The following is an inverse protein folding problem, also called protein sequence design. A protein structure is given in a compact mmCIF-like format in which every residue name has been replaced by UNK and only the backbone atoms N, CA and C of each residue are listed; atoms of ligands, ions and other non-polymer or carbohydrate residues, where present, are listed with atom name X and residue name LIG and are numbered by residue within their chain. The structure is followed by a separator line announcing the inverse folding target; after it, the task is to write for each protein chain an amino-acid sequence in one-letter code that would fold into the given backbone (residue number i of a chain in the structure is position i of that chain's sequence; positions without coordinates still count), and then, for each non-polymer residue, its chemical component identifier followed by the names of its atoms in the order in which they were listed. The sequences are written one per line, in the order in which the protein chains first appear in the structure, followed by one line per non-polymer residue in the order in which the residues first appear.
data_IF_960104243052
#
_entry.id   IF_960104243052
#
_cell.length_a   1.000
_cell.length_b   1.000
_cell.length_c   1.000
_cell.angle_alpha   90.00
_cell.angle_beta   90.00
_cell.angle_gamma   90.00
#
_symmetry.space_group_name_H-M   'P 1'
#
loop_
_entity.id
_entity.type
_entity.pdbx_description
1 polymer ?
#
# COMPACT_ATOMS: atom_id res chain seq x y z
N UNK A 1 19.24 -17.37 -70.81
CA UNK A 1 18.54 -16.34 -70.09
C UNK A 1 18.42 -16.50 -68.73
N UNK A 2 17.99 -18.04 -68.55
CA UNK A 2 17.42 -18.37 -67.28
C UNK A 2 18.19 -17.59 -65.75
N UNK A 3 19.70 -18.25 -65.92
CA UNK A 3 20.55 -17.22 -65.33
C UNK A 3 20.42 -16.12 -64.11
N UNK A 4 20.02 -15.13 -65.06
CA UNK A 4 20.13 -13.32 -64.92
C UNK A 4 18.66 -13.58 -64.40
N UNK A 5 17.89 -13.85 -64.64
CA UNK A 5 16.60 -13.71 -63.30
C UNK A 5 16.75 -14.55 -61.80
N UNK A 6 17.35 -15.89 -61.56
CA UNK A 6 17.69 -16.30 -60.30
C UNK A 6 18.80 -15.55 -59.51
N UNK A 7 19.39 -14.16 -60.27
CA UNK A 7 20.17 -13.60 -59.38
C UNK A 7 19.33 -12.43 -58.98
N UNK A 8 18.33 -11.29 -59.71
CA UNK A 8 17.65 -10.96 -59.64
C UNK A 8 16.70 -11.34 -58.33
N UNK A 9 16.20 -12.08 -58.42
CA UNK A 9 15.04 -13.19 -57.44
C UNK A 9 15.84 -12.91 -55.91
N UNK A 10 17.34 -13.57 -55.85
CA UNK A 10 18.08 -13.71 -54.93
C UNK A 10 18.40 -12.56 -54.17
N UNK A 11 18.95 -11.38 -55.26
CA UNK A 11 18.75 -10.25 -54.35
C UNK A 11 17.44 -9.59 -54.39
N UNK A 12 16.39 -9.79 -54.87
CA UNK A 12 15.04 -9.17 -53.83
C UNK A 12 15.00 -9.79 -53.04
N UNK A 13 15.12 -11.20 -52.51
CA UNK A 13 15.26 -11.81 -51.06
C UNK A 13 15.50 -11.30 -50.13
N UNK A 14 17.20 -10.71 -50.31
CA UNK A 14 18.19 -10.01 -49.01
C UNK A 14 17.53 -8.45 -48.80
N UNK A 15 16.86 -7.70 -49.83
CA UNK A 15 15.91 -6.35 -49.81
C UNK A 15 14.90 -6.33 -48.47
N UNK A 16 14.50 -7.88 -48.05
CA UNK A 16 13.27 -8.14 -47.06
C UNK A 16 13.59 -8.16 -45.81
N UNK A 17 14.58 -7.00 -45.32
CA UNK A 17 14.56 -7.09 -43.76
C UNK A 17 13.67 -6.54 -43.02
N UNK A 18 13.40 -6.94 -41.99
CA UNK A 18 12.21 -6.87 -40.82
C UNK A 18 12.17 -5.69 -40.54
N UNK A 19 11.98 -4.78 -41.73
CA UNK A 19 11.84 -3.32 -41.68
C UNK A 19 10.76 -2.98 -39.86
N UNK A 20 11.13 -1.96 -39.24
CA UNK A 20 9.69 -1.13 -38.32
C UNK A 20 8.89 -1.44 -38.60
N UNK A 21 7.25 -1.86 -38.44
CA UNK A 21 6.27 -1.39 -38.86
C UNK A 21 5.59 -0.48 -38.36
N UNK A 22 5.43 0.62 -39.24
CA UNK A 22 4.89 1.79 -39.40
C UNK A 22 3.52 2.08 -39.78
N UNK A 23 2.02 1.98 -38.75
CA UNK A 23 0.98 2.24 -39.24
C UNK A 23 0.69 3.68 -39.36
N UNK A 24 -0.02 4.00 -40.04
CA UNK A 24 -0.06 5.36 -40.75
C UNK A 24 1.34 6.36 -40.52
N UNK A 25 2.37 5.65 -40.57
CA UNK A 25 3.67 6.71 -40.85
C UNK A 25 4.63 5.66 -42.04
N UNK A 26 5.45 6.79 -42.90
CA UNK A 26 6.45 6.01 -43.37
C UNK A 26 7.71 6.11 -43.07
N UNK A 27 7.71 6.68 -41.67
CA UNK A 27 9.25 6.75 -41.33
C UNK A 27 9.16 6.45 -39.56
N UNK A 28 8.94 5.14 -39.24
CA UNK A 28 8.94 4.43 -38.34
C UNK A 28 9.74 4.27 -37.22
N UNK A 29 9.59 5.05 -36.23
CA UNK A 29 10.86 5.46 -34.85
C UNK A 29 11.45 4.17 -33.98
N UNK A 30 10.46 3.36 -34.17
CA UNK A 30 10.24 1.93 -33.38
C UNK A 30 9.77 1.22 -33.64
N UNK A 31 10.14 0.16 -33.22
CA UNK A 31 9.78 -1.44 -34.09
C UNK A 31 8.21 -1.71 -34.70
N UNK A 32 7.14 -1.05 -33.75
CA UNK A 32 5.88 -0.56 -33.59
C UNK A 32 5.44 0.76 -33.65
N UNK A 33 5.32 1.58 -34.96
CA UNK A 33 5.27 2.93 -34.79
C UNK A 33 3.50 3.21 -35.45
N UNK A 34 2.80 3.55 -34.47
CA UNK A 34 1.49 4.14 -34.99
C UNK A 34 1.29 5.52 -34.66
N UNK A 35 0.96 6.54 -35.77
CA UNK A 35 1.60 7.47 -36.56
C UNK A 35 0.54 8.22 -36.73
N UNK A 36 -0.34 8.73 -35.38
CA UNK A 36 -2.19 8.90 -36.07
C UNK A 36 -2.59 9.46 -34.73
N UNK A 37 -2.78 10.53 -34.54
CA UNK A 37 -3.85 11.20 -33.47
C UNK A 37 -4.74 10.79 -32.48
N UNK A 38 -4.86 9.54 -33.49
CA UNK A 38 -6.39 8.79 -33.15
C UNK A 38 -6.37 7.36 -33.12
N UNK A 39 -4.70 6.98 -32.94
CA UNK A 39 -4.32 5.86 -33.04
C UNK A 39 -5.09 4.96 -32.05
N UNK A 40 -5.61 3.89 -31.57
CA UNK A 40 -5.99 2.80 -30.82
C UNK A 40 -5.89 1.50 -30.79
N UNK A 41 -5.28 1.02 -29.78
CA UNK A 41 -4.24 -0.54 -29.89
C UNK A 41 -5.72 -1.76 -29.86
N UNK A 42 -6.01 -2.03 -30.15
CA UNK A 42 -6.71 -3.46 -29.72
C UNK A 42 -6.06 -4.61 -29.28
N UNK A 43 -6.08 -5.19 -28.07
CA UNK A 43 -5.59 -6.34 -27.99
C UNK A 43 -6.58 -7.58 -27.10
N UNK A 44 -6.84 -8.08 -28.01
CA UNK A 44 -7.61 -9.06 -28.40
C UNK A 44 -7.67 -9.74 -26.54
N UNK A 45 -6.39 -10.39 -26.32
CA UNK A 45 -6.19 -11.01 -25.62
C UNK A 45 -6.29 -10.52 -24.23
N UNK A 46 -6.88 -9.50 -23.71
CA UNK A 46 -7.22 -8.78 -22.92
C UNK A 46 -8.46 -7.79 -22.83
N UNK A 47 -9.37 -8.55 -23.64
CA UNK A 47 -10.84 -8.43 -23.61
C UNK A 47 -11.29 -9.84 -22.41
N UNK A 48 -12.84 -9.22 -21.86
CA UNK A 48 -13.51 -9.93 -20.95
C UNK A 48 -13.56 -11.46 -21.77
N UNK A 49 -13.12 -11.61 -22.46
CA UNK A 49 -13.63 -12.83 -23.14
C UNK A 49 -12.33 -14.09 -23.10
N UNK A 50 -11.48 -13.35 -23.15
CA UNK A 50 -9.96 -14.16 -23.54
C UNK A 50 -9.14 -13.69 -21.86
N UNK A 51 -9.56 -12.91 -21.11
CA UNK A 51 -9.15 -12.69 -19.96
C UNK A 51 -9.88 -12.22 -18.63
N UNK A 52 -9.85 -12.92 -18.19
CA UNK A 52 -10.44 -13.15 -16.44
C UNK A 52 -10.11 -12.04 -15.41
N UNK A 53 -8.90 -11.17 -15.63
CA UNK A 53 -8.92 -10.02 -14.67
C UNK A 53 -9.78 -8.95 -15.39
N UNK A 54 -10.23 -9.26 -16.58
CA UNK A 54 -11.10 -8.41 -17.39
C UNK A 54 -12.44 -8.26 -16.95
N UNK A 55 -12.97 -7.80 -16.11
CA UNK A 55 -14.43 -7.90 -15.34
C UNK A 55 -15.29 -7.40 -16.70
N UNK A 56 -15.58 -7.05 -17.35
CA UNK A 56 -16.09 -6.54 -18.26
C UNK A 56 -17.29 -6.08 -18.57
N UNK A 57 -17.43 -5.12 -16.77
CA UNK A 57 -17.86 -3.80 -16.75
C UNK A 57 -18.24 -2.86 -17.76
N UNK A 58 -19.19 -2.50 -18.37
CA UNK A 58 -19.45 -1.33 -19.18
C UNK A 58 -18.85 0.00 -18.51
N UNK A 59 -17.99 0.51 -19.38
CA UNK A 59 -17.60 1.39 -18.76
C UNK A 59 -16.80 1.65 -17.36
N UNK A 60 -15.78 0.48 -17.54
CA UNK A 60 -14.93 0.71 -16.43
C UNK A 60 -13.31 0.03 -17.26
N UNK A 61 -12.53 0.80 -17.06
CA UNK A 61 -11.31 0.38 -17.48
C UNK A 61 -10.51 0.00 -16.32
N UNK A 62 -9.76 -0.85 -17.28
CA UNK A 62 -8.47 -1.82 -16.41
C UNK A 62 -7.08 -0.96 -16.86
N UNK A 63 -6.17 -1.35 -15.70
CA UNK A 63 -4.63 -1.08 -16.20
C UNK A 63 -4.00 -1.98 -16.66
N UNK A 64 -2.86 -1.75 -17.89
CA UNK A 64 -2.49 -3.06 -18.21
C UNK A 64 -0.84 -2.69 -17.52
N UNK A 65 -0.44 -3.83 -17.41
CA UNK A 65 0.70 -3.83 -16.97
C UNK A 65 1.94 -5.07 -17.92
N UNK A 66 2.95 -4.57 -17.57
CA UNK A 66 4.18 -5.52 -18.32
C UNK A 66 4.53 -6.66 -17.12
N UNK A 67 4.68 -7.69 -17.89
CA UNK A 67 5.33 -9.06 -16.94
C UNK A 67 6.78 -9.10 -16.99
N UNK A 68 7.38 -10.06 -16.05
CA UNK A 68 8.86 -10.18 -16.41
C UNK A 68 9.22 -10.65 -18.02
N UNK A 69 8.48 -11.69 -18.33
CA UNK A 69 8.98 -11.14 -20.15
C UNK A 69 8.62 -10.30 -21.18
N UNK A 70 8.00 -9.40 -20.33
CA UNK A 70 7.49 -8.14 -21.15
C UNK A 70 5.91 -7.92 -22.02
N UNK A 71 5.08 -9.09 -21.66
CA UNK A 71 3.93 -9.19 -22.13
C UNK A 71 3.02 -8.11 -21.57
N UNK A 72 2.27 -7.72 -22.06
CA UNK A 72 0.98 -6.96 -21.53
C UNK A 72 0.29 -7.96 -20.91
N UNK A 73 -0.30 -7.42 -19.41
CA UNK A 73 -0.76 -8.41 -18.63
C UNK A 73 -1.96 -7.41 -18.01
N UNK A 74 -3.39 -8.00 -17.77
CA UNK A 74 -4.31 -7.17 -16.34
C UNK A 74 -4.01 -7.69 -15.11
N UNK A 75 -2.71 -8.90 -15.21
CA UNK A 75 -3.03 -9.33 -14.16
C UNK A 75 -2.26 -8.71 -12.89
N UNK A 76 -2.47 -8.25 -11.61
CA UNK A 76 -2.02 -7.42 -10.64
C UNK A 76 -1.02 -8.06 -9.98
N UNK A 77 0.30 -7.52 -9.21
CA UNK A 77 1.11 -7.81 -8.80
C UNK A 77 0.89 -8.85 -7.51
N UNK A 78 1.75 -9.59 -6.76
CA UNK A 78 1.48 -11.01 -5.71
C UNK A 78 0.66 -9.85 -4.35
N UNK A 79 1.30 -8.57 -4.22
CA UNK A 79 0.75 -8.14 -2.78
C UNK A 79 -1.30 -7.28 -3.06
N UNK A 80 -1.62 -7.40 -4.38
CA UNK A 80 -2.91 -7.48 -4.40
C UNK A 80 -3.82 -8.47 -5.33
N UNK A 81 -4.75 -8.58 -4.46
CA UNK A 81 -5.81 -9.55 -5.20
C UNK A 81 -5.95 -8.74 -6.46
N UNK A 82 -6.43 -10.08 -7.72
CA UNK A 82 -7.26 -9.88 -8.78
C UNK A 82 -7.94 -8.83 -9.10
N UNK A 83 -9.37 -9.00 -7.96
CA UNK A 83 -10.10 -8.10 -8.28
C UNK A 83 -9.94 -6.28 -7.70
N UNK A 84 -8.49 -6.28 -7.37
CA UNK A 84 -8.01 -4.92 -7.07
C UNK A 84 -8.23 -4.91 -5.51
N UNK A 85 -8.74 -5.14 -4.87
CA UNK A 85 -9.17 -5.23 -3.39
C UNK A 85 -8.15 -5.74 -2.49
N UNK A 86 -7.80 -5.07 -0.87
CA UNK A 86 -6.94 -5.03 -0.44
C UNK A 86 -6.09 -6.40 -0.59
N UNK A 87 -4.75 -6.25 -0.30
CA UNK A 87 -3.72 -7.83 -0.12
C UNK A 87 -3.90 -8.58 0.84
N UNK A 88 -4.12 -7.02 2.32
CA UNK A 88 -4.51 -7.22 3.67
C UNK A 88 -5.38 -6.80 4.39
N UNK A 89 -6.11 -7.65 4.86
CA UNK A 89 -7.22 -7.22 5.65
C UNK A 89 -6.80 -7.55 6.89
N UNK A 90 -8.23 -7.09 7.35
CA UNK A 90 -8.25 -7.63 8.92
C UNK A 90 -7.94 -9.17 9.49
N UNK A 91 -7.75 -10.26 8.83
CA UNK A 91 -7.50 -11.56 8.80
C UNK A 91 -6.05 -11.54 8.38
N UNK A 92 -5.10 -10.65 7.83
CA UNK A 92 -3.88 -10.56 7.55
C UNK A 92 -3.12 -9.65 8.74
N UNK A 93 -3.36 -8.87 9.23
CA UNK A 93 -3.31 -8.16 10.52
C UNK A 93 -3.50 -9.07 11.65
N UNK A 94 -1.83 -9.39 12.72
CA UNK A 94 -2.03 -10.11 13.42
C UNK A 94 -2.80 -9.79 14.63
N UNK A 95 -4.08 -9.45 15.00
CA UNK A 95 -4.85 -9.79 15.81
C UNK A 95 -4.57 -8.09 17.20
N UNK A 96 -5.11 -8.35 18.14
CA UNK A 96 -5.30 -7.55 18.93
C UNK A 96 -4.18 -7.17 19.55
N UNK A 97 -3.13 -5.77 19.45
CA UNK A 97 -1.90 -5.84 20.00
C UNK A 97 -2.30 -4.83 21.25
N UNK A 98 -1.64 -5.43 22.35
CA UNK A 98 -1.90 -3.88 23.57
C UNK A 98 -0.74 -3.45 23.97
N UNK A 99 -0.47 -2.15 24.43
CA UNK A 99 0.46 -1.46 24.76
C UNK A 99 0.05 -0.65 26.47
N UNK A 100 1.21 -0.78 27.26
CA UNK A 100 0.89 0.27 28.28
C UNK A 100 1.69 0.97 29.01
N UNK A 101 1.34 2.46 28.57
CA UNK A 101 2.32 3.33 28.82
C UNK A 101 2.41 3.48 30.36
N UNK A 102 3.91 2.77 30.95
CA UNK A 102 3.40 2.69 32.09
C UNK A 102 4.79 4.24 32.81
N UNK A 103 4.80 5.11 32.85
CA UNK A 103 5.70 5.97 34.18
C UNK A 103 7.37 5.33 33.87
N UNK A 104 7.53 4.93 33.23
CA UNK A 104 9.38 4.70 33.19
C UNK A 104 10.22 5.64 32.13
N UNK A 105 9.45 6.10 31.29
CA UNK A 105 10.43 6.81 30.07
C UNK A 105 9.49 8.35 29.31
N UNK A 106 9.34 8.88 29.84
CA UNK A 106 8.73 10.07 29.37
C UNK A 106 6.92 10.02 28.47
N UNK A 107 6.11 8.57 29.00
CA UNK A 107 5.32 8.01 28.99
C UNK A 107 5.07 7.88 27.32
N UNK A 108 6.03 7.31 26.90
CA UNK A 108 6.04 6.77 25.47
C UNK A 108 6.10 5.59 25.71
N UNK A 109 5.58 4.63 24.49
CA UNK A 109 6.08 3.43 24.64
C UNK A 109 5.45 3.25 22.80
N UNK A 110 6.33 1.81 22.69
CA UNK A 110 5.79 1.88 21.25
C UNK A 110 5.87 -0.07 20.71
N UNK A 111 4.47 -0.43 20.21
CA UNK A 111 4.60 -2.12 19.63
C UNK A 111 4.75 -2.34 18.55
N UNK A 112 5.11 -2.77 17.78
CA UNK A 112 4.85 -3.88 16.43
C UNK A 112 3.78 -4.02 16.49
N UNK A 113 3.09 -4.10 15.36
CA UNK A 113 1.84 -4.67 15.33
C UNK A 113 1.98 -5.35 14.58
N UNK A 114 2.46 -5.61 13.35
CA UNK A 114 2.70 -6.34 12.00
C UNK A 114 3.64 -6.71 11.54
N UNK A 115 4.25 -7.03 10.71
CA UNK A 115 5.36 -7.30 9.85
C UNK A 115 5.00 -8.08 8.79
N UNK A 116 5.56 -7.94 7.41
CA UNK A 116 5.89 -8.50 5.99
C UNK A 116 7.31 -8.31 5.29
N UNK A 117 7.57 -9.53 5.21
CA UNK A 117 8.30 -9.75 3.98
C UNK A 117 8.13 -10.16 2.52
N UNK A 118 9.19 -9.39 2.06
CA UNK A 118 8.78 -9.62 0.38
C UNK A 118 10.36 -9.68 -0.20
N UNK A 119 10.38 -9.72 -2.04
CA UNK A 119 11.02 -9.72 -2.24
C UNK A 119 10.99 -9.04 -3.87
N UNK A 120 11.56 -8.31 -4.37
CA UNK A 120 11.29 -7.35 -5.60
C UNK A 120 12.66 -7.29 -6.32
N UNK A 121 12.46 -8.03 -7.47
CA UNK A 121 13.03 -8.21 -8.63
C UNK A 121 14.42 -7.50 -9.54
N UNK A 122 13.12 -6.03 -9.61
CA UNK A 122 13.85 -5.01 -10.09
C UNK A 122 13.82 -3.52 -9.23
N UNK A 123 14.21 -2.68 -9.38
CA UNK A 123 13.83 -1.61 -8.97
C UNK A 123 12.22 -1.05 -8.82
N UNK A 124 11.63 -0.63 -8.58
CA UNK A 124 10.54 -0.52 -7.92
C UNK A 124 9.63 0.34 -7.25
N UNK A 125 8.97 0.92 -7.07
CA UNK A 125 7.89 2.17 -6.15
C UNK A 125 6.30 1.12 -5.71
N UNK A 126 6.99 1.05 -4.61
CA UNK A 126 5.86 0.64 -3.53
C UNK A 126 5.13 1.29 -2.92
N UNK A 127 3.35 1.35 -3.56
CA UNK A 127 2.50 2.26 -2.65
C UNK A 127 2.13 1.64 -1.40
N UNK A 128 1.98 2.00 -0.31
CA UNK A 128 1.34 1.43 0.56
C UNK A 128 0.22 2.54 1.12
N UNK A 129 -0.77 2.16 1.55
CA UNK A 129 -2.02 2.81 2.28
C UNK A 129 -2.42 1.78 3.43
N UNK A 130 -2.26 2.24 4.53
CA UNK A 130 -3.72 1.22 5.61
C UNK A 130 -4.86 2.09 6.64
N UNK A 131 -5.52 1.45 7.04
CA UNK A 131 -5.94 2.26 8.23
C UNK A 131 -6.17 1.08 8.82
N UNK A 132 -5.71 1.92 10.49
CA UNK A 132 -5.40 0.93 11.66
C UNK A 132 -6.52 1.01 12.46
N UNK A 133 -7.16 0.63 12.90
CA UNK A 133 -7.69 0.88 14.44
C UNK A 133 -6.42 1.03 15.90
N UNK A 134 -8.03 2.03 16.37
CA UNK A 134 -7.19 1.91 17.92
C UNK A 134 -8.14 2.09 19.23
N UNK A 135 -8.13 1.72 19.83
CA UNK A 135 -9.29 1.98 20.77
C UNK A 135 -7.99 1.91 21.95
N UNK A 136 -8.52 3.19 23.16
CA UNK A 136 -7.61 3.70 23.99
C UNK A 136 -8.50 3.75 25.61
N UNK A 137 -7.79 3.22 26.50
CA UNK A 137 -8.46 2.74 28.28
C UNK A 137 -7.41 3.19 28.67
N UNK A 138 -7.38 3.43 30.21
CA UNK A 138 -6.55 3.28 31.27
C UNK A 138 -5.64 2.29 31.61
N UNK A 139 -6.46 1.09 31.31
CA UNK A 139 -5.89 -0.28 31.79
C UNK A 139 -6.19 -1.36 30.90
N UNK A 140 -5.57 -1.82 31.23
CA UNK A 140 -6.09 -3.34 30.43
C UNK A 140 -7.36 -4.20 31.13
N UNK A 141 -7.77 -3.59 31.51
CA UNK A 141 -9.76 -4.12 32.18
C UNK A 141 -10.57 -3.60 31.62
N UNK A 142 -10.15 -2.64 30.46
CA UNK A 142 -10.28 -1.64 29.29
C UNK A 142 -11.35 -0.52 29.87
N UNK A 143 -10.70 -0.28 31.28
CA UNK A 143 -11.21 1.00 31.86
C UNK A 143 -11.29 2.30 31.42
N UNK A 144 -12.47 3.28 31.08
CA UNK A 144 -12.53 4.44 30.20
C UNK A 144 -11.76 5.25 30.83
N UNK A 145 -10.68 6.07 29.91
CA UNK A 145 -9.95 7.22 30.40
C UNK A 145 -10.70 8.28 31.00
N UNK A 146 -11.10 9.09 32.67
CA UNK A 146 -11.26 9.96 32.80
C UNK A 146 -10.65 11.09 33.40
N UNK A 147 -9.40 10.94 32.72
CA UNK A 147 -8.27 12.16 33.44
C UNK A 147 -8.62 13.38 32.62
N UNK A 148 -7.93 14.66 32.64
CA UNK A 148 -7.49 15.73 32.01
C UNK A 148 -6.69 15.49 31.14
N UNK A 149 -5.85 14.69 31.29
CA UNK A 149 -4.59 14.74 30.36
C UNK A 149 -4.92 14.19 28.95
N UNK A 150 -4.39 14.61 27.76
CA UNK A 150 -4.18 13.93 26.03
C UNK A 150 -3.25 13.17 26.18
N UNK A 151 -3.50 11.97 25.37
CA UNK A 151 -2.98 10.91 25.20
C UNK A 151 -2.46 11.33 23.33
N UNK A 152 -1.26 11.18 22.81
CA UNK A 152 -1.05 11.21 21.78
C UNK A 152 -0.51 9.54 21.38
N UNK A 153 -1.19 9.21 20.14
CA UNK A 153 -1.30 7.73 19.61
C UNK A 153 -1.06 8.20 18.06
N UNK A 154 0.20 7.27 17.69
CA UNK A 154 0.60 7.33 16.50
C UNK A 154 0.94 5.95 15.94
N UNK A 155 0.38 5.90 14.59
CA UNK A 155 0.42 4.61 13.83
C UNK A 155 1.39 4.98 12.84
N UNK A 156 2.51 4.37 12.39
CA UNK A 156 3.60 4.45 11.05
C UNK A 156 3.85 2.83 10.86
N UNK A 157 5.43 3.41 9.81
CA UNK A 157 5.57 1.70 9.71
C UNK A 157 7.44 2.14 9.05
N UNK A 158 8.01 1.31 9.59
CA UNK A 158 9.67 1.62 9.12
C UNK A 158 10.11 0.47 7.93
N UNK A 159 11.02 0.59 6.87
CA UNK A 159 11.39 -0.28 5.97
C UNK A 159 12.76 -0.63 6.47
N UNK A 160 12.68 -1.94 6.37
CA UNK A 160 14.10 -2.68 6.49
C UNK A 160 15.13 -2.24 7.87
N UNK A 161 14.28 -2.24 8.76
CA UNK A 161 14.75 -1.84 9.88
C UNK A 161 14.34 -2.71 11.18
N UNK A 162 15.51 -3.53 11.85
CA UNK A 162 14.94 -4.78 12.59
C UNK A 162 14.19 -4.33 14.03
N UNK A 163 15.08 -2.94 14.31
CA UNK A 163 14.84 -2.62 15.82
C UNK A 163 14.48 -0.86 15.57
N UNK A 164 13.52 -0.59 15.89
CA UNK A 164 12.64 0.87 16.28
C UNK A 164 13.85 1.61 16.85
N UNK A 165 14.10 2.60 16.95
CA UNK A 165 14.95 3.78 17.23
C UNK A 165 15.08 5.11 17.22
N UNK A 166 15.33 5.86 18.07
CA UNK A 166 14.98 7.25 17.92
C UNK A 166 14.92 8.20 16.87
N UNK A 167 16.01 7.47 15.58
CA UNK A 167 16.90 8.04 14.54
C UNK A 167 15.99 6.97 13.65
N UNK A 168 15.36 5.69 13.74
CA UNK A 168 14.61 4.70 13.27
C UNK A 168 13.93 6.19 11.94
N UNK A 169 13.79 6.17 10.88
CA UNK A 169 13.23 6.23 9.90
C UNK A 169 11.28 6.11 9.86
N UNK A 170 10.61 6.71 10.12
CA UNK A 170 9.09 6.51 10.06
C UNK A 170 8.58 7.14 8.81
N UNK A 171 7.86 6.23 8.31
CA UNK A 171 6.67 6.40 6.93
C UNK A 171 5.47 6.46 7.44
N UNK A 172 5.02 7.97 6.50
CA UNK A 172 3.31 7.74 6.91
C UNK A 172 2.88 7.76 7.98
N UNK A 173 3.74 8.92 8.94
CA UNK A 173 2.78 8.73 10.51
C UNK A 173 1.58 9.43 10.27
N UNK A 174 0.63 8.91 11.05
CA UNK A 174 -0.67 9.27 11.27
C UNK A 174 -0.57 8.89 12.83
N UNK A 175 -1.24 10.97 13.03
CA UNK A 175 -1.33 10.46 14.55
C UNK A 175 -2.98 10.95 15.23
N UNK A 176 -3.47 10.85 16.11
CA UNK A 176 -4.54 11.25 16.63
C UNK A 176 -4.02 11.39 18.72
N UNK A 177 -4.55 12.86 19.09
CA UNK A 177 -4.55 13.12 20.39
C UNK A 177 -6.11 12.46 20.36
N UNK A 178 -5.79 12.28 21.71
CA UNK A 178 -6.80 11.15 22.31
C UNK A 178 -7.14 11.94 24.02
N UNK A 179 -8.44 12.60 24.14
CA UNK A 179 -8.50 13.01 25.17
C UNK A 179 -10.32 12.75 25.04
N UNK A 180 -10.25 12.31 27.36
CA UNK A 180 -11.76 12.08 27.11
C UNK A 180 -11.45 12.44 28.98
N UNK A 181 -12.01 13.83 29.12
CA UNK A 181 -12.38 14.30 30.67
C UNK A 181 -13.74 14.02 30.81
N UNK A 182 -14.52 13.37 31.69
CA UNK A 182 -15.49 13.05 32.20
C UNK A 182 -15.20 13.63 33.89
N UNK A 183 -15.72 15.25 33.93
CA UNK A 183 -15.88 15.91 35.36
C UNK A 183 -17.42 15.42 35.37
N UNK A 184 -18.12 14.31 35.65
CA UNK A 184 -19.11 14.35 35.95
C UNK A 184 -19.98 14.68 37.43
N UNK A 185 -18.55 15.43 37.98
CA UNK A 185 -18.62 15.75 39.83
C UNK A 185 -19.30 17.36 39.35
N UNK A 186 -18.79 18.30 38.70
CA UNK A 186 -18.87 19.26 38.45
C UNK A 186 -19.70 20.34 37.63
N UNK A 187 -19.66 19.31 36.49
CA UNK A 187 -20.54 20.08 35.46
C UNK A 187 -21.54 19.46 34.82
N UNK A 188 -22.83 20.09 35.34
CA UNK A 188 -24.22 19.24 34.89
C UNK A 188 -24.19 18.91 33.12
N UNK A 189 -23.54 19.80 32.14
CA UNK A 189 -23.27 19.36 31.18
C UNK A 189 -21.93 18.27 30.21
N UNK A 190 -21.64 17.48 31.48
CA UNK A 190 -20.65 16.72 31.47
C UNK A 190 -21.40 15.54 30.72
N UNK A 191 -21.81 15.01 29.87
CA UNK A 191 -21.96 14.09 29.12
C UNK A 191 -21.22 12.40 29.59
N UNK A 192 -22.32 11.47 30.10
CA UNK A 192 -21.49 10.66 31.11
C UNK A 192 -20.96 9.78 29.61
N UNK A 193 -20.68 9.78 28.86
CA UNK A 193 -19.97 8.81 27.67
C UNK A 193 -19.00 9.31 27.19
N UNK A 194 -18.15 8.83 27.68
CA UNK A 194 -17.00 8.85 26.31
C UNK A 194 -16.69 8.42 25.55
N UNK A 195 -15.76 9.03 24.47
CA UNK A 195 -15.65 8.69 22.91
C UNK A 195 -14.98 7.02 23.68
N UNK A 196 -16.02 5.62 22.97
CA UNK A 196 -16.11 4.67 22.76
C UNK A 196 -15.71 4.25 21.69
N UNK A 197 -15.32 2.90 21.43
CA UNK A 197 -15.26 1.79 20.27
C UNK A 197 -13.85 2.65 19.70
N UNK A 198 -13.92 2.31 17.80
CA UNK A 198 -12.66 2.27 17.21
C UNK A 198 -12.16 3.65 16.46
N UNK A 199 -11.46 4.14 16.78
CA UNK A 199 -10.71 5.31 16.17
C UNK A 199 -10.06 4.80 15.01
N UNK A 200 -9.19 5.25 13.88
CA UNK A 200 -8.58 5.06 12.87
C UNK A 200 -7.28 6.10 12.24
N UNK A 201 -6.29 5.67 12.57
CA UNK A 201 -5.37 6.35 11.56
C UNK A 201 -4.87 5.82 10.43
N UNK A 202 -5.17 6.43 9.92
CA UNK A 202 -5.06 6.04 8.05
C UNK A 202 -3.68 6.93 7.80
N UNK A 203 -2.88 6.30 6.72
CA UNK A 203 -1.52 6.59 6.22
C UNK A 203 -1.53 6.41 4.47
N UNK A 204 -0.88 6.74 3.68
CA UNK A 204 -0.83 6.79 2.49
C UNK A 204 0.92 7.12 2.21
N UNK A 205 1.56 6.61 1.52
CA UNK A 205 3.13 7.04 0.88
C UNK A 205 3.44 6.11 -0.61
N UNK A 206 4.75 6.46 -0.78
CA UNK A 206 5.05 5.91 -1.88
C UNK A 206 6.43 5.91 -1.62
N UNK A 207 7.23 4.80 -1.90
CA UNK A 207 8.65 4.20 -1.30
C UNK A 207 9.45 3.31 -2.43
N UNK A 208 10.34 4.10 -3.10
CA UNK A 208 11.34 3.28 -3.87
C UNK A 208 12.28 2.33 -3.20
N UNK A 209 11.95 1.37 -4.13
CA UNK A 209 12.96 -0.11 -3.26
C UNK A 209 13.98 -0.16 -4.42
N UNK A 210 14.78 -0.42 -4.21
CA UNK A 210 15.92 -1.46 -4.66
C UNK A 210 15.57 -2.85 -5.06
N UNK A 211 15.98 -3.85 -6.20
CA UNK A 211 15.69 -4.89 -6.08
C UNK A 211 16.23 -5.62 -4.80
N UNK A 212 15.68 -6.52 -4.12
CA UNK A 212 16.40 -7.59 -3.55
C UNK A 212 15.23 -7.71 -1.68
N UNK A 213 15.61 -8.25 -0.90
CA UNK A 213 14.50 -8.69 -0.22
C UNK A 213 14.10 -7.20 1.14
N UNK A 214 13.10 -7.13 1.44
CA UNK A 214 12.17 -5.84 1.99
C UNK A 214 11.24 -6.52 3.34
N UNK A 215 11.80 -5.67 4.35
CA UNK A 215 10.73 -5.88 5.54
C UNK A 215 9.93 -4.90 5.89
N UNK A 216 8.79 -4.74 5.76
CA UNK A 216 8.16 -3.41 6.61
C UNK A 216 7.36 -3.86 7.71
N UNK A 217 7.49 -3.01 8.74
CA UNK A 217 7.15 -3.52 10.11
C UNK A 217 6.30 -2.18 10.28
N UNK A 218 4.94 -2.50 10.72
CA UNK A 218 3.76 -1.49 11.27
C UNK A 218 3.91 -1.69 12.73
N UNK A 219 4.14 -0.32 13.24
CA UNK A 219 4.17 0.11 14.75
C UNK A 219 2.48 0.97 15.03
N UNK A 220 2.48 0.77 16.85
CA UNK A 220 1.60 1.60 17.25
C UNK A 220 2.91 2.49 18.17
N UNK A 221 2.52 3.55 18.50
CA UNK A 221 3.08 4.09 19.54
C UNK A 221 2.18 4.98 20.52
N UNK A 222 1.85 5.39 21.72
CA UNK A 222 1.15 6.42 22.66
C UNK A 222 2.38 6.71 23.31
N UNK A 223 2.34 8.22 23.74
CA UNK A 223 2.78 8.77 24.98
C UNK A 223 1.75 9.81 25.29
N UNK A 224 1.81 9.99 27.03
CA UNK A 224 1.13 10.37 27.77
C UNK A 224 1.63 11.73 28.41
N UNK A 225 2.79 12.40 27.51
CA UNK A 225 3.44 13.10 28.01
C UNK A 225 4.33 13.11 29.66
N UNK A 226 5.03 14.07 30.28
CA UNK A 226 5.30 13.80 31.29
C UNK A 226 5.24 13.40 32.44
N UNK A 227 3.73 13.21 32.89
CA UNK A 227 3.11 13.24 33.74
C UNK A 227 2.49 11.78 34.11
N UNK A 228 2.99 10.80 32.77
CA UNK A 228 2.90 9.46 32.78
C UNK A 228 1.45 9.14 33.33
N UNK A 229 0.64 9.60 32.17
CA UNK A 229 -0.69 9.07 32.93
C UNK A 229 -1.16 7.39 32.12
N UNK A 230 -1.26 6.59 33.22
CA UNK A 230 -1.53 4.94 32.25
C UNK A 230 -2.67 5.00 31.52
N UNK A 231 -2.20 4.56 30.65
CA UNK A 231 -2.89 4.28 28.89
C UNK A 231 -2.61 2.75 28.44
N UNK A 232 -3.57 2.86 28.13
CA UNK A 232 -3.76 1.13 27.91
C UNK A 232 -3.88 1.32 26.18
N UNK A 233 -3.61 1.02 25.17
CA UNK A 233 -3.76 1.30 23.78
C UNK A 233 -3.87 0.12 23.15
N UNK A 234 -4.72 -0.76 22.38
CA UNK A 234 -4.84 -1.75 21.49
C UNK A 234 -5.16 -1.54 20.33
N UNK A 235 -4.15 -1.78 19.19
CA UNK A 235 -3.86 -1.45 18.00
C UNK A 235 -4.52 -2.99 17.17
N UNK A 236 -5.17 -2.64 16.11
CA UNK A 236 -5.48 -3.48 15.13
C UNK A 236 -6.52 -4.51 15.46
N UNK A 237 -7.23 -4.06 16.35
CA UNK A 237 -8.34 -4.80 17.10
C UNK A 237 -9.76 -4.98 16.25
N UNK A 238 -9.79 -3.98 15.53
CA UNK A 238 -11.48 -3.67 14.36
C UNK A 238 -11.03 -3.81 13.11
N UNK A 239 -12.11 -3.91 12.31
CA UNK A 239 -11.61 -4.10 10.61
C UNK A 239 -10.59 -2.96 10.57
N UNK A 240 -9.36 -3.50 10.31
CA UNK A 240 -8.07 -2.94 9.75
C UNK A 240 -7.91 -3.19 8.02
N UNK A 241 -7.31 -2.36 7.47
CA UNK A 241 -7.00 -2.35 6.34
C UNK A 241 -5.30 -2.33 6.06
N UNK A 242 -4.32 -3.12 4.83
CA UNK A 242 -3.49 -2.71 4.84
C UNK A 242 -3.12 -3.21 2.99
N UNK A 243 -2.76 -1.72 2.03
CA UNK A 243 -2.85 -2.18 1.12
C UNK A 243 -1.47 -2.33 0.46
N UNK A 244 -0.94 -3.14 -0.09
CA UNK A 244 0.32 -2.93 -0.51
C UNK A 244 0.25 -3.34 -2.44
N UNK A 245 1.00 -1.87 -3.07
CA UNK A 245 1.13 -2.14 -4.31
C UNK A 245 2.25 -1.90 -5.01
N UNK A 246 2.99 -3.05 -5.93
CA UNK A 246 4.18 -2.76 -6.60
C UNK A 246 4.05 -1.97 -8.05
N UNK A 247 4.88 -1.33 -8.35
CA UNK A 247 4.81 -0.35 -9.78
C UNK A 247 6.29 -0.61 -10.77
#
# INVERSE_FOLDING_TARGET
MEKKYFVILFFAFLCAQAQNVGVNTTNPQQALHLGSNTGTIRVDGLNSINNNFNGGIAGQTYPVYVDSNGDLTLKVSAFQNSDGSDAYTTAGVNGTVAITALQTNDGYEAVEITSYTFTVARNTTLEIKYSLSVEVFQDNLLTIIKDPYARNITNFFTLDTPVLAPTTRRYAPSSKCYFNRNDAGTDPLALPDAATGYIYNSGTTYVALSTGTHTLRFYGTVCSGTNNQNTFVRFAGGPDSIFLRLY
#
